data_IF_581218377202
#
_entry.id   IF_581218377202
#
_cell.length_a   1.000
_cell.length_b   1.000
_cell.length_c   1.000
_cell.angle_alpha   90.00
_cell.angle_beta   90.00
_cell.angle_gamma   90.00
#
_symmetry.space_group_name_H-M   'P 1'
#
loop_
_entity.id
_entity.type
_entity.pdbx_description
1 polymer ?
#
# COMPACT_ATOMS: atom_id res chain seq x y z
N UNK A 1 8.85 14.16 -21.69
CA UNK A 1 9.38 14.41 -20.67
C UNK A 1 8.02 14.84 -19.69
N UNK A 2 7.93 14.70 -18.36
CA UNK A 2 6.45 14.92 -17.42
C UNK A 2 7.25 16.54 -17.69
N UNK A 3 6.06 17.53 -17.67
CA UNK A 3 6.17 18.92 -17.05
C UNK A 3 6.93 19.28 -15.74
N UNK A 4 6.68 18.66 -14.99
CA UNK A 4 7.38 18.60 -13.85
C UNK A 4 8.35 17.92 -12.81
N UNK A 5 9.21 18.36 -12.22
CA UNK A 5 10.31 17.90 -12.01
C UNK A 5 10.36 17.51 -10.31
N UNK A 6 11.78 16.68 -9.58
CA UNK A 6 11.70 16.00 -8.57
C UNK A 6 11.03 17.41 -7.29
N UNK A 7 11.44 18.87 -7.77
CA UNK A 7 11.55 19.64 -7.10
C UNK A 7 9.78 20.33 -7.21
N UNK A 8 9.43 20.15 -7.92
CA UNK A 8 8.08 21.04 -7.74
C UNK A 8 7.36 20.05 -7.05
N UNK A 9 7.90 18.87 -6.34
CA UNK A 9 6.86 18.52 -5.39
C UNK A 9 7.22 18.64 -4.03
N UNK A 10 8.39 19.15 -3.80
CA UNK A 10 9.01 19.17 -2.20
C UNK A 10 8.41 20.49 -1.47
N UNK A 11 8.47 20.36 -0.20
CA UNK A 11 8.23 21.35 0.36
C UNK A 11 8.61 21.15 2.06
N UNK A 12 9.07 22.35 2.48
CA UNK A 12 9.09 22.19 3.57
C UNK A 12 10.52 20.86 4.14
N UNK A 13 11.21 20.87 5.19
CA UNK A 13 12.36 20.07 5.63
C UNK A 13 11.84 18.92 6.54
N UNK A 14 12.12 17.67 6.09
CA UNK A 14 12.12 16.68 7.03
C UNK A 14 12.67 16.61 7.89
N UNK A 15 11.70 16.56 9.45
CA UNK A 15 12.28 16.05 10.73
C UNK A 15 12.12 15.01 11.38
N UNK A 16 12.23 13.78 10.38
CA UNK A 16 12.17 12.62 11.08
C UNK A 16 13.93 12.43 11.76
N UNK A 17 13.98 11.32 12.39
CA UNK A 17 15.20 11.00 12.82
C UNK A 17 15.92 10.46 11.72
N UNK A 18 17.18 11.09 11.67
CA UNK A 18 18.48 10.51 11.67
C UNK A 18 18.29 8.74 10.91
N UNK A 19 19.11 8.91 9.97
CA UNK A 19 18.51 7.36 9.15
C UNK A 19 17.64 6.82 9.45
N UNK A 20 16.17 7.22 9.48
CA UNK A 20 15.20 6.76 9.22
C UNK A 20 14.75 6.64 8.10
N UNK A 21 13.94 5.28 7.96
CA UNK A 21 13.18 4.75 6.57
C UNK A 21 12.51 5.76 6.00
N UNK A 22 12.07 6.59 6.35
CA UNK A 22 11.26 7.43 5.84
C UNK A 22 11.67 8.80 4.97
N UNK A 23 12.67 8.91 5.16
CA UNK A 23 13.20 9.92 4.86
C UNK A 23 13.28 9.54 2.92
N UNK A 24 13.67 7.94 2.59
CA UNK A 24 14.36 7.47 1.68
C UNK A 24 13.08 7.25 0.76
N UNK A 25 12.28 6.85 0.97
CA UNK A 25 10.62 6.44 1.22
C UNK A 25 9.70 8.06 0.72
N UNK A 26 10.39 9.34 1.06
CA UNK A 26 10.21 10.42 1.02
C UNK A 26 10.72 10.75 -0.83
N UNK A 27 12.50 10.35 -0.54
CA UNK A 27 12.64 10.84 -1.96
C UNK A 27 12.04 9.44 -3.02
N UNK A 28 11.58 8.73 -2.81
CA UNK A 28 11.31 7.41 -3.83
C UNK A 28 9.83 8.14 -4.26
N UNK A 29 8.83 8.73 -3.36
CA UNK A 29 7.94 9.37 -3.84
C UNK A 29 7.68 10.62 -4.36
N UNK A 30 8.47 11.79 -4.01
CA UNK A 30 8.85 12.99 -5.42
C UNK A 30 9.22 12.10 -6.58
N UNK A 31 10.21 11.52 -6.98
CA UNK A 31 10.60 10.59 -7.70
C UNK A 31 9.67 9.71 -9.01
N UNK A 32 8.70 9.29 -8.24
CA UNK A 32 7.63 8.77 -8.61
C UNK A 32 6.50 9.69 -9.19
N UNK A 33 6.18 10.69 -8.26
CA UNK A 33 5.30 11.52 -8.88
C UNK A 33 5.99 12.34 -10.13
N UNK A 34 6.93 12.94 -10.06
CA UNK A 34 7.68 13.25 -11.26
C UNK A 34 7.55 13.16 -12.31
N UNK A 35 8.08 11.39 -12.13
CA UNK A 35 7.80 10.42 -12.93
C UNK A 35 6.26 9.98 -13.98
N UNK A 36 5.26 10.02 -13.13
CA UNK A 36 4.18 9.88 -12.84
C UNK A 36 3.10 11.53 -14.01
N UNK A 37 4.16 12.82 -13.60
CA UNK A 37 3.85 13.92 -14.18
C UNK A 37 2.59 14.29 -13.85
N UNK A 38 1.75 14.03 -13.21
CA UNK A 38 0.37 14.55 -12.56
C UNK A 38 0.92 15.79 -11.83
N UNK A 39 0.17 16.96 -12.55
CA UNK A 39 0.32 18.05 -11.46
C UNK A 39 0.02 18.28 -10.24
N UNK A 40 1.12 19.33 -9.71
CA UNK A 40 0.96 19.01 -8.21
C UNK A 40 -0.60 19.17 -7.55
N UNK A 41 -1.16 20.25 -8.02
CA UNK A 41 -2.47 20.92 -7.68
C UNK A 41 -3.69 19.88 -7.93
N UNK A 42 -3.40 18.46 -8.24
CA UNK A 42 -4.64 17.59 -8.56
C UNK A 42 -4.15 16.53 -8.13
N UNK A 43 -3.00 16.36 -7.14
CA UNK A 43 -2.58 15.88 -5.98
C UNK A 43 -2.87 16.03 -4.36
N UNK A 44 -3.55 15.36 -3.65
CA UNK A 44 -3.55 15.42 -2.35
C UNK A 44 -3.06 14.24 -1.70
N UNK A 45 -2.38 14.30 -0.85
CA UNK A 45 -2.03 13.30 0.51
C UNK A 45 -2.19 13.37 1.58
N UNK A 46 -3.32 12.76 1.99
CA UNK A 46 -3.91 12.45 3.31
C UNK A 46 -3.42 11.08 4.18
N UNK A 47 -2.71 11.70 5.21
CA UNK A 47 -2.52 11.06 6.34
C UNK A 47 -3.24 10.72 8.11
N UNK A 48 -2.95 9.98 8.05
CA UNK A 48 -3.50 9.42 9.37
C UNK A 48 -2.80 9.99 10.54
N UNK A 49 -2.06 9.29 11.60
CA UNK A 49 -1.04 9.90 12.90
C UNK A 49 -0.13 8.85 12.81
N UNK A 50 1.17 9.28 13.25
CA UNK A 50 2.42 8.74 13.26
C UNK A 50 3.51 9.81 12.70
N UNK A 51 4.92 8.95 12.76
CA UNK A 51 6.08 9.41 12.01
C UNK A 51 6.05 9.28 10.79
N UNK A 52 5.23 8.50 9.79
CA UNK A 52 4.87 8.55 8.59
C UNK A 52 3.83 9.41 8.39
N UNK A 53 2.55 9.58 8.82
CA UNK A 53 1.76 10.54 8.41
C UNK A 53 2.20 12.26 8.29
N UNK A 54 3.43 12.75 9.27
CA UNK A 54 4.11 13.66 8.61
C UNK A 54 4.30 13.83 7.32
N UNK A 55 4.43 13.00 6.36
CA UNK A 55 4.35 13.22 4.73
C UNK A 55 3.89 14.00 4.38
N UNK A 56 2.26 14.50 4.61
CA UNK A 56 1.96 15.81 4.02
C UNK A 56 2.69 17.18 4.32
N UNK A 57 3.54 17.42 5.07
CA UNK A 57 4.16 18.66 5.06
C UNK A 57 5.45 18.42 4.54
N UNK A 58 5.71 17.79 3.97
CA UNK A 58 7.17 17.54 3.08
C UNK A 58 6.36 17.46 1.85
N UNK A 59 5.39 17.66 1.13
CA UNK A 59 5.16 17.75 -0.33
C UNK A 59 4.20 18.87 -0.59
N UNK A 60 4.62 19.31 -1.53
CA UNK A 60 3.86 20.32 -2.45
C UNK A 60 2.90 20.27 -3.22
N UNK A 61 1.85 19.84 -2.49
CA UNK A 61 0.59 19.30 -3.01
C UNK A 61 -0.75 19.87 -2.15
N UNK A 62 -1.55 19.22 -2.20
CA UNK A 62 -2.98 19.59 -1.62
C UNK A 62 -2.61 18.23 -0.02
N UNK A 63 -2.77 18.79 1.16
CA UNK A 63 -2.29 18.06 1.95
C UNK A 63 -3.68 18.07 3.21
N UNK A 64 -3.72 16.50 3.90
CA UNK A 64 -4.47 16.68 5.36
C UNK A 64 -3.87 16.03 6.34
N UNK A 65 -3.10 16.24 7.28
CA UNK A 65 -3.05 15.45 8.64
C UNK A 65 -4.56 14.89 9.37
N UNK A 66 -4.82 14.25 9.60
CA UNK A 66 -5.90 13.70 10.02
C UNK A 66 -6.10 13.30 11.30
N UNK A 67 -7.25 12.46 12.04
CA UNK A 67 -7.04 11.67 12.81
C UNK A 67 -6.42 10.46 13.00
N UNK A 68 -6.36 9.43 14.03
CA UNK A 68 -5.37 8.63 13.95
C UNK A 68 -6.60 7.32 13.61
N UNK A 69 -5.85 6.52 12.38
CA UNK A 69 -6.34 5.67 11.67
C UNK A 69 -7.85 6.14 10.78
N UNK A 70 -7.96 7.16 10.55
CA UNK A 70 -9.27 7.96 9.78
C UNK A 70 -8.65 8.45 8.52
N UNK A 71 -7.06 8.21 8.15
CA UNK A 71 -6.51 8.64 6.68
C UNK A 71 -7.52 7.92 5.69
N UNK A 72 -7.93 6.59 5.80
CA UNK A 72 -8.54 6.04 4.79
C UNK A 72 -9.82 6.58 4.50
N UNK A 73 -10.55 6.67 5.45
CA UNK A 73 -11.86 7.22 5.37
C UNK A 73 -12.07 8.67 4.89
N UNK A 74 -11.24 9.47 5.41
CA UNK A 74 -11.13 11.06 4.95
C UNK A 74 -10.92 10.67 3.16
N UNK A 75 -9.67 10.06 2.98
CA UNK A 75 -9.75 9.92 1.52
C UNK A 75 -10.87 9.37 0.84
N UNK A 76 -11.57 8.70 1.20
CA UNK A 76 -12.61 7.88 0.35
C UNK A 76 -13.51 9.09 0.19
N UNK A 77 -13.63 10.13 1.31
CA UNK A 77 -14.48 10.91 1.02
C UNK A 77 -13.75 12.10 -0.05
N UNK A 78 -12.68 12.25 0.09
CA UNK A 78 -11.76 13.33 -0.95
C UNK A 78 -12.19 13.08 -2.66
N UNK A 79 -12.02 11.68 -2.60
CA UNK A 79 -12.14 11.06 -4.17
C UNK A 79 -13.16 10.81 -4.93
N UNK A 80 -14.72 10.73 -3.58
CA UNK A 80 -15.81 10.78 -4.29
C UNK A 80 -16.18 12.00 -4.43
N UNK A 81 -15.50 13.28 -3.62
CA UNK A 81 -16.40 14.69 -3.95
C UNK A 81 -15.38 15.20 -5.03
N UNK A 82 -14.15 14.44 -5.45
CA UNK A 82 -13.60 15.26 -6.51
C UNK A 82 -12.85 13.99 -7.24
N UNK A 83 -13.66 13.22 -8.02
CA UNK A 83 -12.80 11.94 -8.85
C UNK A 83 -11.49 12.53 -9.12
N UNK A 84 -11.57 13.02 -9.90
CA UNK A 84 -10.28 14.27 -10.71
C UNK A 84 -8.91 13.93 -9.77
N UNK A 85 -9.06 14.22 -8.32
CA UNK A 85 -7.97 13.98 -7.57
C UNK A 85 -7.04 12.93 -8.10
N UNK A 86 -6.01 12.99 -7.91
CA UNK A 86 -4.83 11.90 -7.59
C UNK A 86 -4.61 11.76 -5.66
N UNK A 87 -4.98 10.68 -5.12
CA UNK A 87 -5.24 10.54 -3.62
C UNK A 87 -4.15 9.59 -3.18
N UNK A 88 -2.90 10.17 -3.00
CA UNK A 88 -2.16 9.38 -2.01
C UNK A 88 -2.35 9.06 -0.11
N UNK A 89 -3.20 8.12 0.37
CA UNK A 89 -3.14 7.66 1.88
C UNK A 89 -2.08 7.29 1.94
N UNK A 90 -2.06 7.98 3.46
CA UNK A 90 -0.54 7.53 3.89
C UNK A 90 -0.62 7.26 5.19
N UNK A 91 -0.19 6.14 5.64
CA UNK A 91 -0.06 5.66 7.34
C UNK A 91 0.94 4.62 7.66
N UNK A 92 1.48 4.35 8.96
CA UNK A 92 2.01 3.59 9.63
C UNK A 92 1.32 2.23 9.85
N UNK A 93 1.87 0.72 10.06
CA UNK A 93 1.25 -0.52 9.99
C UNK A 93 0.44 -0.12 11.44
N UNK A 94 0.77 0.63 12.55
CA UNK A 94 -0.01 0.57 13.63
C UNK A 94 -1.74 1.73 13.70
N UNK A 95 -1.38 2.97 13.05
CA UNK A 95 -2.44 3.80 12.70
C UNK A 95 -3.30 2.58 11.43
N UNK A 96 -2.63 2.51 10.51
CA UNK A 96 -3.11 1.97 9.40
C UNK A 96 -4.50 0.39 9.73
N UNK A 97 -3.49 -0.47 10.51
CA UNK A 97 -3.62 -1.90 10.54
C UNK A 97 -4.77 -2.05 12.37
N UNK A 98 -3.90 -1.02 13.19
CA UNK A 98 -4.80 -0.76 14.55
C UNK A 98 -6.53 -0.32 14.75
N UNK A 99 -6.33 0.71 14.78
CA UNK A 99 -8.03 2.05 15.18
C UNK A 99 -7.97 1.82 13.58
N UNK A 100 -7.13 2.06 12.60
CA UNK A 100 -7.84 2.42 11.42
C UNK A 100 -7.80 0.40 10.52
N UNK A 101 -7.92 -0.11 10.78
CA UNK A 101 -8.12 -1.43 10.59
C UNK A 101 -9.16 -1.44 9.68
N UNK A 102 -10.82 -1.63 10.21
CA UNK A 102 -12.10 -1.06 10.04
C UNK A 102 -11.78 -0.16 8.40
N UNK A 103 -11.43 1.35 8.41
CA UNK A 103 -11.81 1.99 7.45
C UNK A 103 -10.38 1.33 6.44
N UNK A 104 -9.59 0.80 7.10
CA UNK A 104 -8.69 -0.13 5.98
C UNK A 104 -9.24 -1.28 5.00
N UNK A 105 -10.00 -2.18 5.48
CA UNK A 105 -10.84 -2.61 5.18
C UNK A 105 -12.14 -2.53 3.99
N UNK A 106 -12.61 -1.58 4.32
CA UNK A 106 -13.88 -0.93 3.82
C UNK A 106 -13.11 0.04 2.70
N UNK A 107 -12.31 0.77 2.41
CA UNK A 107 -11.24 1.21 1.43
C UNK A 107 -11.19 0.21 0.52
N UNK A 108 -10.40 -0.94 0.50
CA UNK A 108 -9.59 -1.77 -0.12
C UNK A 108 -11.03 -2.67 -0.53
N UNK A 109 -12.04 -3.27 0.18
CA UNK A 109 -13.38 -3.88 -0.24
C UNK A 109 -14.65 -3.34 -1.31
N UNK A 110 -14.63 -2.03 -0.95
CA UNK A 110 -14.81 -0.96 -2.31
C UNK A 110 -14.21 -0.56 -3.29
N UNK A 111 -13.46 -1.00 -3.50
CA UNK A 111 -11.91 -0.56 -4.59
C UNK A 111 -11.97 0.70 -4.60
N UNK A 112 -11.75 2.12 -3.75
CA UNK A 112 -11.83 3.23 -3.77
C UNK A 112 -10.34 3.43 -4.76
N UNK A 113 -10.91 4.58 -5.36
CA UNK A 113 -9.30 4.72 -6.49
C UNK A 113 -8.81 5.55 -5.44
N UNK A 114 -7.63 4.83 -4.44
CA UNK A 114 -7.00 5.35 -3.65
C UNK A 114 -5.01 4.76 -4.00
N UNK A 115 -4.39 5.58 -3.81
CA UNK A 115 -2.96 5.11 -3.37
C UNK A 115 -2.60 4.54 -1.89
N UNK A 116 -2.67 3.74 -1.47
CA UNK A 116 -3.09 3.46 -0.09
C UNK A 116 -1.23 3.01 -0.08
N UNK A 117 -0.34 3.61 1.08
CA UNK A 117 0.76 3.02 1.54
C UNK A 117 1.08 3.31 2.55
N UNK A 118 1.34 2.02 3.18
CA UNK A 118 1.18 1.65 4.57
C UNK A 118 3.16 1.18 4.85
N UNK A 119 3.60 2.65 5.63
CA UNK A 119 4.89 2.08 6.44
C UNK A 119 5.15 1.54 6.98
N UNK A 120 5.66 -0.44 6.94
CA UNK A 120 5.46 -0.56 8.01
C UNK A 120 6.99 -1.24 8.65
N UNK A 121 7.20 -0.40 9.76
CA UNK A 121 8.37 -0.79 10.67
C UNK A 121 8.03 -1.47 12.13
N UNK A 122 6.95 -2.14 12.04
CA UNK A 122 6.55 -2.94 13.28
C UNK A 122 6.57 -2.53 14.45
N UNK A 123 6.62 -1.09 14.37
CA UNK A 123 6.29 -0.34 15.83
C UNK A 123 5.81 0.68 15.61
N UNK A 124 5.12 1.53 16.51
CA UNK A 124 4.40 2.86 17.29
C UNK A 124 5.91 3.38 17.32
N UNK A 125 6.52 4.23 16.76
CA UNK A 125 7.37 4.78 16.43
C UNK A 125 7.52 6.34 17.78
N UNK A 126 6.46 6.94 17.21
CA UNK A 126 6.12 8.44 17.77
C UNK A 126 5.73 8.30 18.97
N UNK A 127 4.95 7.53 19.87
CA UNK A 127 4.37 7.37 21.09
C UNK A 127 5.67 6.82 21.95
N UNK A 128 7.05 6.31 21.29
CA UNK A 128 8.27 5.83 21.79
C UNK A 128 8.29 4.45 22.00
N UNK A 129 7.28 3.83 21.02
CA UNK A 129 8.03 2.22 21.39
C UNK A 129 7.06 1.11 21.79
N UNK A 130 5.52 1.35 21.78
CA UNK A 130 5.06 0.38 21.81
C UNK A 130 4.76 -0.62 20.64
N UNK A 131 4.47 -1.73 20.58
CA UNK A 131 4.52 -2.90 19.63
C UNK A 131 2.80 -2.41 18.83
N UNK A 132 3.17 -2.70 18.00
CA UNK A 132 2.50 -2.41 16.15
C UNK A 132 1.34 -3.42 16.04
N UNK A 133 0.46 -3.50 15.60
CA UNK A 133 -0.58 -4.69 14.98
C UNK A 133 0.65 -5.87 14.02
N UNK A 134 1.95 -5.57 13.73
CA UNK A 134 2.90 -6.10 12.81
C UNK A 134 4.02 -6.69 13.68
N UNK A 135 4.12 -6.04 14.40
CA UNK A 135 5.13 -6.46 15.73
C UNK A 135 5.28 -7.91 15.71
N UNK A 136 6.15 -8.74 16.02
CA UNK A 136 6.65 -10.04 15.96
C UNK A 136 6.43 -10.66 17.29
N UNK A 137 5.47 -12.17 17.48
CA UNK A 137 5.10 -12.68 18.84
C UNK A 137 6.67 -12.32 19.63
N UNK A 138 6.53 -12.02 20.39
CA UNK A 138 7.72 -12.21 21.80
C UNK A 138 7.97 -10.69 21.99
N UNK A 139 7.77 -9.79 20.71
CA UNK A 139 8.64 -8.65 20.83
C UNK A 139 8.39 -7.69 22.78
N UNK A 140 9.59 -7.37 22.72
CA UNK A 140 9.87 -7.16 24.13
C UNK A 140 9.84 -5.45 24.17
N UNK A 141 9.16 -4.69 24.56
CA UNK A 141 8.99 -3.08 24.58
C UNK A 141 8.77 -2.54 26.43
N UNK A 142 8.94 -1.73 26.27
CA UNK A 142 8.89 -0.58 27.88
C UNK A 142 7.21 -0.95 27.88
N UNK A 143 6.25 -1.12 26.95
CA UNK A 143 4.92 -1.21 27.15
C UNK A 143 4.80 -2.57 27.00
N UNK A 144 5.60 -3.95 26.91
CA UNK A 144 5.16 -5.31 27.08
C UNK A 144 6.58 -5.79 27.66
N UNK A 145 7.18 -5.61 28.49
CA UNK A 145 8.34 -5.80 29.18
C UNK A 145 8.59 -7.84 29.21
N UNK A 146 7.28 -8.27 29.07
CA UNK A 146 7.89 -9.93 28.97
C UNK A 146 7.03 -9.97 27.46
N UNK A 147 7.21 -9.53 26.52
CA UNK A 147 7.02 -9.74 25.27
C UNK A 147 5.61 -9.91 24.39
N UNK A 148 5.16 -9.54 23.80
CA UNK A 148 4.01 -9.67 23.05
C UNK A 148 3.35 -11.18 22.89
N UNK A 149 2.12 -11.25 22.66
CA UNK A 149 1.49 -12.77 22.84
C UNK A 149 0.52 -13.11 21.46
N UNK A 150 0.50 -12.20 21.12
CA UNK A 150 -0.28 -11.77 19.75
C UNK A 150 0.33 -12.58 18.13
N UNK A 151 -0.53 -12.46 17.51
CA UNK A 151 0.17 -13.20 16.16
C UNK A 151 0.34 -11.71 15.64
N UNK A 152 1.23 -11.46 14.53
CA UNK A 152 1.13 -10.30 13.98
C UNK A 152 0.03 -9.92 12.71
N UNK A 153 -0.47 -9.15 12.57
CA UNK A 153 -0.90 -8.87 11.15
C UNK A 153 -0.26 -8.80 9.99
N UNK A 154 -0.77 -9.71 9.00
CA UNK A 154 0.22 -9.73 7.80
C UNK A 154 -0.66 -8.54 6.75
N UNK A 155 -0.16 -7.71 6.41
CA UNK A 155 -1.25 -6.62 5.70
C UNK A 155 -1.21 -7.05 4.24
N UNK A 156 -0.54 -7.84 3.30
CA UNK A 156 -1.45 -8.92 2.19
C UNK A 156 -2.45 -9.43 2.55
N UNK A 157 -2.34 -10.65 3.77
CA UNK A 157 -3.87 -11.47 4.38
C UNK A 157 -4.72 -10.26 4.65
N UNK A 158 -4.98 -9.47 4.94
CA UNK A 158 -5.87 -8.18 5.31
C UNK A 158 -6.25 -7.85 3.98
N UNK A 159 -5.53 -6.94 2.86
CA UNK A 159 -5.97 -6.70 1.95
C UNK A 159 -6.26 -7.97 1.18
N UNK A 160 -6.38 -8.55 1.01
CA UNK A 160 -6.78 -9.97 0.02
C UNK A 160 -7.84 -11.05 0.38
N UNK A 161 -7.74 -10.99 1.83
CA UNK A 161 -9.07 -10.97 2.70
C UNK A 161 -10.08 -10.09 2.46
N UNK A 162 -9.89 -8.84 2.75
CA UNK A 162 -10.82 -7.70 2.14
C UNK A 162 -11.14 -7.38 0.49
N UNK A 163 -10.82 -8.59 0.02
CA UNK A 163 -11.09 -8.94 -2.11
C UNK A 163 -10.24 -7.79 -2.32
N UNK A 164 -8.36 -7.51 -1.88
CA UNK A 164 -7.82 -6.39 -2.97
C UNK A 164 -7.20 -6.16 -4.01
N UNK A 165 -7.61 -5.40 -4.81
CA UNK A 165 -6.75 -6.03 -6.53
C UNK A 165 -5.71 -5.71 -6.89
N UNK A 166 -5.18 -4.73 -5.98
CA UNK A 166 -3.77 -4.47 -5.78
C UNK A 166 -3.19 -4.58 -4.87
N UNK A 167 -1.95 -5.25 -4.79
CA UNK A 167 -0.73 -5.48 -3.79
C UNK A 167 0.52 -5.23 -4.28
N UNK A 168 1.28 -4.52 -3.65
CA UNK A 168 2.54 -4.05 -3.98
C UNK A 168 3.61 -4.28 -2.53
N UNK A 169 4.86 -5.00 -2.65
CA UNK A 169 6.07 -4.75 -1.84
C UNK A 169 6.99 -4.14 -2.07
N UNK A 170 7.66 -3.04 -1.56
CA UNK A 170 9.23 -2.79 -1.94
C UNK A 170 9.81 -2.57 0.07
N UNK A 171 11.01 -2.02 -0.50
CA UNK A 171 11.87 -1.86 0.73
C UNK A 171 12.02 -0.38 0.79
N UNK A 172 11.85 0.61 1.98
CA UNK A 172 12.44 2.07 1.69
C UNK A 172 13.41 2.29 1.48
N UNK A 173 14.80 1.77 1.11
CA UNK A 173 16.19 1.96 1.04
C UNK A 173 16.57 1.43 -0.37
N UNK A 174 15.18 0.96 -0.71
CA UNK A 174 14.80 0.42 -2.68
C UNK A 174 14.51 1.33 -3.16
N UNK A 175 15.62 2.63 -3.62
CA UNK A 175 14.89 3.66 -4.78
C UNK A 175 13.99 3.08 -6.12
N UNK A 176 14.49 2.08 -6.45
CA UNK A 176 14.20 1.24 -8.05
C UNK A 176 12.61 0.90 -7.64
N UNK A 177 13.06 0.03 -6.60
CA UNK A 177 11.98 -1.08 -7.00
C UNK A 177 10.64 -0.07 -6.10
N UNK A 178 11.07 1.21 -5.08
CA UNK A 178 10.09 1.60 -4.35
C UNK A 178 9.24 3.01 -5.65
N UNK A 179 10.16 3.09 -6.73
CA UNK A 179 9.92 3.91 -7.33
C UNK A 179 8.53 3.16 -8.21
N UNK A 180 9.11 2.34 -9.10
CA UNK A 180 8.15 1.26 -9.67
C UNK A 180 7.16 0.61 -8.89
N UNK A 181 6.71 0.40 -7.89
CA UNK A 181 5.63 0.35 -7.03
C UNK A 181 4.57 1.08 -6.79
N UNK A 182 4.99 1.85 -6.52
CA UNK A 182 4.52 3.60 -6.75
C UNK A 182 4.06 4.45 -8.18
N UNK A 183 4.51 4.06 -9.12
CA UNK A 183 4.19 4.10 -10.71
C UNK A 183 3.24 3.07 -11.12
N UNK A 184 3.27 1.33 -10.83
CA UNK A 184 2.21 0.72 -10.99
C UNK A 184 1.16 1.17 -10.02
N UNK A 185 1.11 1.46 -8.62
CA UNK A 185 -0.20 2.08 -7.83
C UNK A 185 -0.69 3.00 -8.21
N UNK A 186 -0.05 4.29 -8.82
CA UNK A 186 -0.82 5.08 -9.50
C UNK A 186 -1.23 4.79 -10.73
N UNK A 187 -1.31 3.86 -11.81
CA UNK A 187 -1.75 3.31 -12.99
C UNK A 187 -3.05 2.23 -12.46
N UNK A 188 -2.98 1.69 -11.80
CA UNK A 188 -3.51 0.85 -11.09
C UNK A 188 -5.18 1.23 -11.29
N UNK A 189 -6.31 1.20 -11.52
CA UNK A 189 -7.90 1.75 -11.22
C UNK A 189 -8.53 1.12 -10.34
N UNK A 190 -8.26 1.83 -8.88
CA UNK A 190 -8.78 1.35 -7.71
C UNK A 190 -8.03 1.65 -6.56
N UNK A 191 -8.32 0.39 -5.22
CA UNK A 191 -7.44 0.72 -3.96
C UNK A 191 -5.73 0.10 -4.16
N UNK A 192 -5.14 0.70 -4.41
CA UNK A 192 -3.93 0.13 -4.54
C UNK A 192 -2.98 0.30 -2.98
N UNK A 193 -2.90 -1.10 -2.63
CA UNK A 193 -2.00 -1.23 -1.55
C UNK A 193 -0.83 -1.29 -1.43
N UNK A 194 0.30 -0.31 -1.40
CA UNK A 194 1.73 -0.66 -1.36
C UNK A 194 2.38 -0.90 0.42
N UNK A 195 2.99 -2.31 0.77
CA UNK A 195 3.37 -1.93 1.70
C UNK A 195 4.83 -1.56 1.77
N UNK A 196 5.22 -0.80 2.51
CA UNK A 196 6.82 -0.17 2.41
C UNK A 196 7.53 -0.85 3.88
N UNK A 197 8.68 -1.82 3.27
CA UNK A 197 9.51 -2.18 4.62
C UNK A 197 10.14 -1.16 5.25
N UNK A 198 9.82 -0.46 6.36
CA UNK A 198 10.69 0.66 6.44
C UNK A 198 11.43 0.19 8.10
N UNK A 199 12.44 0.68 8.01
CA UNK A 199 13.21 0.99 9.43
C UNK A 199 13.09 2.21 10.45
N UNK A 200 12.82 1.44 11.87
CA UNK A 200 12.82 2.48 12.61
C UNK A 200 14.34 2.45 13.33
N UNK A 201 14.66 3.47 13.20
CA UNK A 201 16.27 2.98 14.11
C UNK A 201 16.17 3.57 15.36
N UNK A 202 15.23 3.95 16.20
CA UNK A 202 15.33 4.29 17.42
C UNK A 202 14.09 3.47 18.00
N UNK A 203 13.84 2.75 17.79
CA UNK A 203 12.36 1.97 18.39
C UNK A 203 12.59 -0.03 18.38
N UNK A 204 12.78 0.26 16.79
CA UNK A 204 13.16 -1.23 16.36
C UNK A 204 13.57 -1.77 14.96
N UNK A 205 15.23 -0.90 15.35
CA UNK A 205 16.43 -0.92 14.03
C UNK A 205 16.23 -2.44 14.30
N UNK A 206 16.69 -2.78 13.06
CA UNK A 206 17.26 -4.19 11.99
C UNK A 206 15.68 -5.20 11.99
N UNK A 207 14.85 -4.39 12.02
CA UNK A 207 13.43 -5.51 11.80
C UNK A 207 12.94 -6.19 10.81
N UNK A 208 14.03 -5.76 9.58
CA UNK A 208 13.84 -5.69 8.01
C UNK A 208 15.73 -6.22 7.95
N UNK A 209 16.12 -6.35 8.42
CA UNK A 209 17.87 -6.22 8.18
C UNK A 209 17.92 -7.05 7.34
N UNK A 210 17.30 -8.32 6.85
CA UNK A 210 17.49 -9.90 5.85
C UNK A 210 17.37 -9.07 4.51
N UNK A 211 16.66 -7.94 4.45
CA UNK A 211 16.76 -7.39 2.96
C UNK A 211 16.89 -6.14 3.05
N UNK A 212 17.30 -5.40 4.18
CA UNK A 212 17.30 -3.82 4.51
C UNK A 212 18.54 -3.18 3.08
N UNK A 213 19.66 -4.13 3.13
CA UNK A 213 20.79 -3.92 2.49
C UNK A 213 20.43 -3.91 1.13
N UNK A 214 21.50 -3.98 0.14
CA UNK A 214 21.73 -4.45 -0.93
C UNK A 214 21.76 -5.94 -1.31
N UNK A 215 22.99 -6.28 -0.54
CA UNK A 215 23.52 -7.60 -0.49
C UNK A 215 22.44 -8.51 0.30
N UNK A 216 21.59 -8.19 1.07
CA UNK A 216 20.50 -8.85 1.46
C UNK A 216 19.35 -9.20 1.01
N UNK A 217 19.24 -7.82 0.45
CA UNK A 217 18.09 -8.40 -0.89
C UNK A 217 18.40 -9.43 -1.97
N UNK A 218 19.41 -9.10 -2.14
CA UNK A 218 20.39 -10.02 -3.49
C UNK A 218 20.21 -11.35 -3.21
N UNK A 219 20.26 -11.95 -1.57
CA UNK A 219 19.99 -13.37 -1.41
C UNK A 219 19.11 -13.93 -1.01
N UNK A 220 17.93 -12.92 -0.41
CA UNK A 220 16.95 -13.42 0.92
C UNK A 220 15.61 -12.09 0.01
N UNK A 221 15.55 -12.10 -1.00
CA UNK A 221 14.67 -11.43 -1.64
C UNK A 221 14.07 -11.71 -3.29
N UNK A 222 12.90 -11.98 -4.04
CA UNK A 222 12.55 -12.14 -5.24
C UNK A 222 11.98 -10.57 -5.82
N UNK A 223 12.49 -10.27 -6.43
CA UNK A 223 11.56 -9.28 -7.48
C UNK A 223 10.55 -9.82 -8.32
N UNK A 224 8.90 -9.50 -7.98
CA UNK A 224 8.27 -10.40 -8.78
C UNK A 224 8.09 -9.19 -9.99
N UNK A 225 8.07 -9.42 -11.47
CA UNK A 225 7.41 -8.84 -12.15
C UNK A 225 6.34 -9.67 -13.38
N UNK A 226 5.30 -9.41 -13.66
CA UNK A 226 4.30 -9.64 -14.64
C UNK A 226 5.10 -10.23 -15.91
N UNK A 227 4.72 -11.65 -15.90
CA UNK A 227 5.07 -12.46 -17.51
C UNK A 227 6.83 -12.89 -17.21
N UNK A 228 7.65 -12.63 -16.05
CA UNK A 228 8.64 -13.16 -16.08
C UNK A 228 9.06 -14.49 -15.01
N UNK A 229 9.67 -15.41 -15.42
CA UNK A 229 10.29 -16.38 -14.55
C UNK A 229 10.49 -16.12 -12.59
N UNK A 230 9.72 -16.45 -12.01
CA UNK A 230 10.15 -16.45 -10.10
C UNK A 230 11.55 -16.63 -10.08
N UNK A 231 12.60 -16.31 -10.36
CA UNK A 231 13.83 -16.54 -10.11
C UNK A 231 14.47 -15.57 -9.14
N UNK A 232 15.87 -15.99 -8.29
CA UNK A 232 16.24 -15.13 -7.49
C UNK A 232 17.74 -15.69 -7.11
N UNK A 233 18.36 -15.03 -6.34
CA UNK A 233 19.64 -15.27 -5.58
C UNK A 233 20.60 -14.47 -6.53
N UNK A 234 21.46 -14.23 -5.66
CA UNK A 234 22.80 -13.54 -5.95
C UNK A 234 23.39 -13.34 -7.41
N UNK A 235 23.47 -14.57 -8.08
CA UNK A 235 23.77 -15.27 -9.52
C UNK A 235 22.20 -16.28 -10.15
N UNK A 236 21.21 -15.76 -9.59
CA UNK A 236 19.54 -15.83 -9.97
C UNK A 236 20.03 -17.67 -10.02
N UNK A 237 20.37 -18.41 -9.03
CA UNK A 237 20.53 -19.92 -8.74
C UNK A 237 19.41 -20.75 -8.47
N UNK A 238 18.16 -19.79 -7.74
CA UNK A 238 17.14 -20.09 -7.09
C UNK A 238 16.20 -19.43 -8.03
N UNK A 239 15.01 -20.55 -8.01
CA UNK A 239 13.76 -20.30 -8.58
C UNK A 239 12.37 -21.01 -7.78
N UNK A 240 11.49 -20.60 -8.33
CA UNK A 240 9.89 -21.36 -7.04
C UNK A 240 9.32 -21.68 -8.37
N UNK A 241 8.93 -23.17 -7.68
CA UNK A 241 8.16 -24.29 -8.56
C UNK A 241 6.67 -24.58 -7.50
N UNK A 242 5.77 -25.25 -8.30
CA UNK A 242 4.39 -25.57 -7.44
C UNK A 242 5.18 -26.84 -6.83
N UNK A 243 4.49 -27.36 -5.38
CA UNK A 243 4.94 -28.82 -4.91
C UNK A 243 3.40 -28.78 -4.61
N UNK A 244 2.67 -29.55 -4.80
CA UNK A 244 1.28 -30.04 -4.61
C UNK A 244 0.25 -28.29 -4.23
N UNK A 245 -0.09 -28.36 -3.13
CA UNK A 245 -0.90 -26.76 -2.94
C UNK A 245 -0.17 -26.19 -2.70
N UNK A 246 1.34 -26.21 -2.41
CA UNK A 246 2.11 -25.03 -1.79
C UNK A 246 3.34 -24.66 -3.09
N UNK A 247 4.65 -23.93 -2.55
CA UNK A 247 5.41 -23.64 -3.38
C UNK A 247 6.52 -24.51 -2.78
N UNK A 248 8.10 -24.29 -3.78
CA UNK A 248 9.31 -25.38 -3.31
C UNK A 248 10.09 -23.99 -4.12
N UNK A 249 11.31 -23.80 -3.00
CA UNK A 249 12.43 -23.19 -3.97
C UNK A 249 13.58 -24.26 -4.78
N UNK A 250 13.60 -24.33 -5.62
CA UNK A 250 14.47 -25.03 -6.46
C UNK A 250 16.18 -24.20 -6.87
N UNK A 251 16.68 -25.41 -6.86
CA UNK A 251 17.93 -24.81 -7.21
C UNK A 251 18.42 -25.35 -9.04
N UNK A 252 18.88 -23.74 -9.81
CA UNK A 252 18.23 -24.12 -11.38
C UNK A 252 19.38 -24.81 -11.59
N UNK A 253 19.98 -25.85 -12.45
CA UNK A 253 20.50 -26.68 -13.33
C UNK A 253 21.07 -27.66 -12.52
N UNK A 254 20.50 -27.80 -11.50
CA UNK A 254 20.35 -29.32 -10.51
C UNK A 254 18.93 -30.09 -10.47
N UNK A 255 19.26 -31.41 -10.47
CA UNK A 255 17.83 -32.44 -10.69
C UNK A 255 17.63 -32.43 -12.23
N UNK A 256 18.27 -31.61 -13.01
CA UNK A 256 17.40 -31.67 -14.31
C UNK A 256 16.73 -30.31 -14.35
N UNK A 257 16.84 -29.65 -13.60
CA UNK A 257 15.78 -28.63 -13.60
C UNK A 257 16.49 -27.03 -14.27
N UNK A 258 15.72 -26.63 -15.17
CA UNK A 258 15.90 -25.52 -15.75
C UNK A 258 14.88 -24.14 -15.70
N UNK A 259 15.19 -23.02 -16.50
CA UNK A 259 14.16 -22.04 -15.90
C UNK A 259 13.23 -22.28 -16.63
N UNK A 260 12.49 -22.77 -17.05
CA UNK A 260 11.81 -23.21 -17.91
C UNK A 260 10.83 -23.90 -17.17
N UNK A 261 11.43 -24.63 -16.12
CA UNK A 261 10.38 -25.26 -15.30
C UNK A 261 10.09 -24.23 -13.80
N UNK A 262 10.40 -22.87 -14.23
CA UNK A 262 9.91 -21.86 -13.13
C UNK A 262 8.61 -21.24 -13.40
N UNK A 263 8.25 -21.53 -12.44
CA UNK A 263 6.75 -20.78 -12.45
C UNK A 263 7.03 -18.67 -12.92
N UNK A 264 6.19 -18.86 -13.83
CA UNK A 264 5.73 -17.41 -14.23
C UNK A 264 4.82 -16.58 -13.27
N UNK A 265 5.54 -15.46 -12.95
CA UNK A 265 4.20 -14.67 -11.87
C UNK A 265 3.25 -13.97 -12.89
N UNK A 266 2.02 -14.15 -12.50
CA UNK A 266 0.70 -13.73 -13.37
C UNK A 266 0.22 -12.45 -12.22
N UNK A 267 0.91 -10.99 -12.26
CA UNK A 267 0.33 -10.05 -11.59
C UNK A 267 -1.15 -10.04 -11.34
N UNK A 268 -1.69 -10.38 -12.84
CA UNK A 268 -3.33 -10.44 -13.22
C UNK A 268 -3.92 -11.12 -13.00
N UNK A 269 -3.92 -12.46 -12.51
CA UNK A 269 -4.29 -13.59 -12.56
C UNK A 269 -5.63 -13.44 -11.31
N UNK A 270 -7.09 -13.50 -11.79
CA UNK A 270 -8.22 -13.57 -11.42
C UNK A 270 -8.27 -14.01 -9.66
N UNK A 271 -7.28 -15.35 -9.82
CA UNK A 271 -7.48 -16.46 -8.07
C UNK A 271 -6.23 -15.85 -7.58
N UNK A 272 -6.97 -15.50 -6.27
CA UNK A 272 -5.46 -15.31 -5.30
C UNK A 272 -4.91 -15.75 -4.53
N UNK A 273 -5.04 -17.36 -5.11
CA UNK A 273 -3.98 -18.40 -4.60
C UNK A 273 -2.81 -18.30 -4.37
N UNK A 274 -2.32 -17.84 -5.41
CA UNK A 274 -0.83 -17.91 -6.03
C UNK A 274 -0.21 -16.58 -4.95
N UNK A 275 -1.02 -15.63 -5.71
CA UNK A 275 -0.75 -14.26 -4.70
C UNK A 275 -0.72 -14.18 -3.61
N UNK A 276 -1.19 -14.47 -2.59
CA UNK A 276 -1.64 -14.97 -1.04
C UNK A 276 -0.08 -15.75 -1.01
N UNK A 277 0.01 -16.59 -1.63
CA UNK A 277 1.48 -17.45 -1.16
C UNK A 277 2.62 -17.19 -1.22
N UNK A 278 2.80 -16.15 -2.85
CA UNK A 278 4.13 -15.05 -2.54
C UNK A 278 3.98 -13.92 -1.84
N UNK A 279 2.81 -13.67 -0.89
CA UNK A 279 3.02 -12.57 -0.37
C UNK A 279 3.40 -12.71 0.82
N UNK A 280 3.28 -14.30 1.68
CA UNK A 280 3.29 -14.84 2.70
C UNK A 280 4.68 -15.35 2.48
N UNK A 281 5.52 -15.43 1.94
CA UNK A 281 6.89 -16.30 1.98
C UNK A 281 8.29 -15.47 2.76
N UNK A 282 8.53 -16.11 3.53
CA UNK A 282 9.10 -15.13 4.67
C UNK A 282 10.63 -16.11 4.61
N UNK A 283 11.84 -16.06 5.36
CA UNK A 283 13.20 -17.16 5.80
C UNK A 283 12.43 -17.54 7.06
N UNK A 284 13.59 -18.51 7.34
CA UNK A 284 14.72 -18.53 5.95
C UNK A 284 14.22 -19.65 5.32
N UNK A 285 12.79 -20.65 4.72
CA UNK A 285 12.71 -21.14 3.77
C UNK A 285 12.44 -20.52 2.50
N UNK A 286 12.03 -19.38 2.36
CA UNK A 286 11.45 -18.56 1.22
C UNK A 286 12.47 -17.30 1.20
N UNK A 287 12.14 -16.43 -0.02
CA UNK A 287 12.63 -15.24 -0.02
C UNK A 287 11.76 -14.32 -0.04
N UNK A 288 11.82 -13.24 0.20
CA UNK A 288 10.81 -12.23 0.77
C UNK A 288 10.01 -11.58 -0.55
N UNK A 289 9.18 -11.29 -1.03
CA UNK A 289 8.07 -11.29 -2.81
C UNK A 289 8.55 -9.44 -2.31
N UNK A 290 8.95 -9.03 -3.57
CA UNK A 290 8.92 -7.69 -3.41
C UNK A 290 8.77 -7.20 -4.83
N UNK A 291 8.28 -6.21 -5.53
CA UNK A 291 7.43 -5.84 -6.20
C UNK A 291 6.11 -5.60 -6.69
N UNK A 292 5.34 -5.87 -7.98
CA UNK A 292 4.26 -5.67 -7.89
C UNK A 292 3.56 -7.64 -7.65
N UNK A 293 2.90 -7.80 -6.74
CA UNK A 293 2.46 -9.10 -6.30
C UNK A 293 1.17 -9.24 -7.29
N UNK A 294 0.30 -8.40 -6.79
CA UNK A 294 -1.30 -8.69 -7.50
C UNK A 294 -1.70 -7.00 -8.12
N UNK A 295 -2.07 -7.22 -9.37
CA UNK A 295 -2.77 -6.15 -9.80
C UNK A 295 -3.90 -6.55 -11.38
N UNK A 296 -4.99 -6.26 -10.68
CA UNK A 296 -5.95 -6.94 -11.30
C UNK A 296 -7.11 -5.55 -11.38
N UNK A 297 -7.51 -5.73 -12.71
CA UNK A 297 -8.76 -4.30 -12.77
C UNK A 297 -10.44 -4.95 -12.34
N UNK A 298 -10.65 -4.07 -11.90
CA UNK A 298 -12.33 -4.12 -11.60
C UNK A 298 -12.87 -2.91 -11.23
N UNK A 299 -14.28 -2.57 -11.50
CA UNK A 299 -15.26 -1.18 -11.22
C UNK A 299 -14.82 -0.97 -9.67
N UNK A 300 -14.41 0.50 -9.64
CA UNK A 300 -14.21 1.61 -8.63
C UNK A 300 -15.69 2.24 -8.32
N UNK A 301 -15.55 2.35 -7.09
CA UNK A 301 -16.91 1.97 -6.42
C UNK A 301 -17.11 3.47 -6.64
N UNK A 302 -16.08 4.94 -6.84
CA UNK A 302 -16.47 6.12 -6.97
C UNK A 302 -17.09 6.01 -8.80
N UNK A 303 -16.42 5.36 -9.35
CA UNK A 303 -16.95 5.37 -10.74
C UNK A 303 -18.46 4.94 -10.86
N UNK A 304 -18.93 3.66 -9.74
CA UNK A 304 -20.27 2.96 -9.64
C UNK A 304 -21.08 3.88 -9.28
N UNK A 305 -20.63 4.85 -8.09
CA UNK A 305 -21.43 6.03 -7.38
C UNK A 305 -21.88 6.66 -8.67
N UNK A 306 -20.64 7.44 -8.79
CA UNK A 306 -20.95 8.57 -10.09
C UNK A 306 -22.22 8.48 -11.08
N UNK A 307 -21.59 6.72 -11.93
CA UNK A 307 -23.04 6.33 -13.09
C UNK A 307 -24.31 6.17 -12.38
N UNK A 308 -24.61 5.76 -11.05
CA UNK A 308 -26.21 5.29 -10.68
C UNK A 308 -26.60 6.32 -10.46
N UNK A 309 -25.88 7.48 -9.69
CA UNK A 309 -26.07 9.18 -9.80
C UNK A 309 -26.89 9.43 -10.86
N UNK A 310 -25.69 9.60 -11.85
CA UNK A 310 -26.56 9.96 -13.50
C UNK A 310 -27.69 9.40 -13.93
N UNK A 311 -27.57 8.12 -14.30
CA UNK A 311 -29.05 7.02 -13.96
C UNK A 311 -29.95 7.82 -13.61
N UNK A 312 -29.92 7.62 -12.17
CA UNK A 312 -31.48 7.77 -11.17
C UNK A 312 -31.51 9.43 -11.68
N UNK A 313 -30.72 10.58 -12.09
CA UNK A 313 -30.67 12.10 -12.38
C UNK A 313 -31.60 11.99 -13.88
N UNK A 314 -31.54 10.41 -14.62
CA UNK A 314 -31.78 10.47 -15.77
C UNK A 314 -33.10 9.96 -16.11
N UNK A 315 -33.97 9.57 -14.49
CA UNK A 315 -35.00 9.15 -14.23
C UNK A 315 -35.84 9.99 -13.57
N UNK A 316 -35.58 11.32 -13.56
CA UNK A 316 -36.23 12.48 -12.51
C UNK A 316 -37.71 12.38 -12.71
N UNK A 317 -38.12 12.05 -11.12
CA UNK A 317 -39.62 11.72 -10.89
C UNK A 317 -40.18 13.59 -10.73
N UNK A 318 -38.70 14.49 -10.17
CA UNK A 318 -39.44 15.92 -9.82
C UNK A 318 -38.25 16.57 -10.47
N UNK A 319 -38.90 17.81 -10.38
CA UNK A 319 -37.83 18.53 -11.55
C UNK A 319 -37.08 20.08 -11.08
N UNK A 320 -38.21 20.19 -9.56
CA UNK A 320 -37.75 21.30 -8.70
C UNK A 320 -37.58 20.84 -6.77
N UNK A 321 -36.82 21.55 -6.35
CA UNK A 321 -37.04 21.53 -4.97
C UNK A 321 -38.02 21.12 -4.31
N UNK A 322 -39.06 22.21 -4.84
CA UNK A 322 -40.69 22.59 -4.42
C UNK A 322 -41.33 21.55 -4.50
N UNK A 323 -41.23 20.60 -5.62
CA UNK A 323 -42.10 19.90 -6.34
C UNK A 323 -41.38 18.46 -5.05
N UNK A 324 -40.32 18.40 -4.73
CA UNK A 324 -39.66 17.37 -4.10
C UNK A 324 -40.05 17.30 -2.39
N UNK A 325 -40.23 18.81 -1.87
CA UNK A 325 -40.79 18.96 -0.25
C UNK A 325 -42.28 18.71 -0.49
N UNK A 326 -43.37 18.61 -1.72
CA UNK A 326 -44.80 18.88 -1.86
C UNK A 326 -45.22 17.21 -1.98
N UNK A 327 -43.97 16.10 -2.40
CA UNK A 327 -44.36 14.75 -2.53
C UNK A 327 -44.79 14.21 -1.44
N UNK A 328 -45.18 14.52 0.00
CA UNK A 328 -45.75 14.44 1.42
C UNK A 328 -46.71 14.91 1.86
N UNK A 329 -47.32 14.47 2.91
CA UNK A 329 -48.50 15.36 3.12
C UNK A 329 -47.65 16.52 3.65
N UNK A 330 -48.67 17.35 3.32
CA UNK A 330 -47.98 18.96 3.75
C UNK A 330 -48.93 19.79 4.16
N UNK A 331 -48.98 20.75 5.38
CA UNK A 331 -49.78 21.68 6.00
C UNK A 331 -49.50 23.28 5.85
N UNK A 332 -50.50 23.96 5.77
CA UNK A 332 -50.13 25.33 6.31
C UNK A 332 -49.70 25.69 7.98
N UNK A 333 -48.88 26.50 8.00
CA UNK A 333 -48.72 27.25 9.02
C UNK A 333 -49.61 28.39 8.96
N UNK A 334 -50.94 28.83 9.41
CA UNK A 334 -51.91 29.73 9.57
C UNK A 334 -51.36 30.70 11.02
#
# INVERSE_FOLDING_TARGET
>A
MSEYTVQDYKFGQPRWCPGCGDHSFLGALHKAMSEIGIAPHNIAVISGIGCSSRLPYYMNTYGFHTIHGRAAAIATGAKVANPDLTIWQISGDGDGLAIGGNHFIHAVRRNIDLNMILLNNRIYGLTKGQYSPTSARGFVSKSSPYGTVEDPFRPAELCFGARGRFFARCVATDMSAAVGCLKAAAQHKGASVVEVLQNCVIFNNGTHDSIYTKEGRAKNAIYLEHGKPMIFGENREYGLMQEGFGLKVVKIGENGITEQDILVHDAHCKDTTLHLKLALMEGPDFPIALGVIRDVEDVTYNDAVHAQVEEVKGQKKYHSFTELLETNETWEIK
#
